data_IF_944496181514
#
_entry.id   IF_944496181514
#
_cell.length_a   1.000
_cell.length_b   1.000
_cell.length_c   1.000
_cell.angle_alpha   90.00
_cell.angle_beta   90.00
_cell.angle_gamma   90.00
#
_symmetry.space_group_name_H-M   'P 1'
#
loop_
_entity.id
_entity.type
_entity.pdbx_description
1 polymer ?
#
# COMPACT_ATOMS: atom_id res chain seq x y z
N UNK A 1 -6.84 -9.51 -3.24
CA UNK A 1 -7.05 -8.53 -2.55
C UNK A 1 -8.41 -7.66 -3.26
N UNK A 2 -9.12 -7.81 -3.18
CA UNK A 2 -10.60 -7.73 -3.87
C UNK A 2 -11.59 -7.06 -3.09
N UNK A 3 -12.64 -6.29 -3.73
CA UNK A 3 -13.80 -5.99 -3.05
C UNK A 3 -13.69 -4.72 -2.15
N UNK A 4 -12.70 -3.76 -2.11
CA UNK A 4 -12.83 -2.91 -1.55
C UNK A 4 -13.31 -1.38 -1.73
N UNK A 5 -13.70 -0.67 -1.33
CA UNK A 5 -14.56 0.33 -1.69
C UNK A 5 -13.52 1.16 -2.62
N UNK A 6 -11.82 1.80 -2.36
CA UNK A 6 -11.44 2.78 -2.75
C UNK A 6 -11.76 4.08 -3.09
N UNK A 7 -11.57 4.91 -4.08
CA UNK A 7 -12.18 6.51 -3.76
C UNK A 7 -10.89 7.26 -3.47
N UNK A 8 -11.41 8.39 -3.99
CA UNK A 8 -10.90 10.09 -4.16
C UNK A 8 -9.55 9.92 -3.10
N UNK A 9 -8.22 10.09 -3.58
CA UNK A 9 -7.27 10.18 -2.15
C UNK A 9 -7.12 11.27 -1.39
N UNK A 10 -8.03 12.11 -1.71
CA UNK A 10 -7.96 13.74 -1.18
C UNK A 10 -9.49 13.36 -0.54
N UNK A 11 -10.26 13.66 -0.85
CA UNK A 11 -11.48 13.77 -0.39
C UNK A 11 -11.81 12.99 0.18
N UNK A 12 -11.83 11.02 0.30
CA UNK A 12 -12.35 9.90 0.61
C UNK A 12 -11.10 9.34 1.95
N UNK A 13 -9.96 10.15 1.94
CA UNK A 13 -8.45 10.00 2.59
C UNK A 13 -8.67 9.19 4.11
N UNK A 14 -9.91 10.58 4.55
CA UNK A 14 -10.34 11.01 6.09
C UNK A 14 -11.66 9.68 6.30
N UNK A 15 -12.27 8.82 5.24
CA UNK A 15 -13.04 7.70 5.88
C UNK A 15 -12.52 6.24 6.29
N UNK A 16 -11.01 6.51 6.04
CA UNK A 16 -10.16 5.08 6.60
C UNK A 16 -10.53 3.85 6.37
N UNK A 17 -10.80 3.89 4.87
CA UNK A 17 -11.09 2.84 3.69
C UNK A 17 -9.40 1.95 3.67
N UNK A 18 -9.68 1.10 3.87
CA UNK A 18 -8.62 0.28 3.77
C UNK A 18 -7.76 0.28 1.93
N UNK A 19 -6.50 0.17 2.37
CA UNK A 19 -5.80 0.14 0.96
C UNK A 19 -5.40 -1.17 0.73
N UNK A 20 -5.47 -2.06 -0.79
CA UNK A 20 -5.48 -3.32 -0.76
C UNK A 20 -3.89 -3.39 -1.16
N UNK A 21 -3.42 -2.20 -1.64
CA UNK A 21 -1.91 -2.76 -1.55
C UNK A 21 -0.81 -2.99 -0.11
N UNK A 22 -1.38 -1.88 0.80
CA UNK A 22 -0.81 -2.40 2.10
C UNK A 22 -1.45 -3.77 2.83
N UNK A 23 -2.47 -4.01 2.62
CA UNK A 23 -3.11 -5.50 3.15
C UNK A 23 -3.07 -6.82 2.21
N UNK A 24 -2.15 -6.77 1.03
CA UNK A 24 -1.46 -7.45 0.50
C UNK A 24 -0.38 -7.89 1.05
N UNK A 25 0.81 -7.06 1.47
CA UNK A 25 1.95 -6.72 1.40
C UNK A 25 1.65 -7.29 3.38
N UNK A 26 0.96 -6.58 3.65
CA UNK A 26 0.83 -7.11 5.56
C UNK A 26 0.47 -8.61 5.11
N UNK A 27 -0.04 -9.58 4.75
CA UNK A 27 -0.15 -11.24 4.07
C UNK A 27 1.15 -11.50 3.77
N UNK A 28 1.78 -11.02 2.57
CA UNK A 28 3.45 -11.12 2.00
C UNK A 28 4.09 -11.54 3.21
N UNK A 29 4.41 -10.38 3.92
CA UNK A 29 5.33 -10.14 4.71
C UNK A 29 5.64 -11.13 5.93
N UNK A 30 3.77 -11.23 6.67
CA UNK A 30 3.73 -12.33 7.49
C UNK A 30 4.02 -13.45 7.09
N UNK A 31 3.56 -14.26 6.08
CA UNK A 31 3.73 -15.54 5.16
C UNK A 31 5.43 -15.65 4.81
N UNK A 32 6.18 -14.64 4.37
CA UNK A 32 7.18 -14.64 4.10
C UNK A 32 8.70 -14.74 5.43
N UNK A 33 8.10 -14.33 6.48
CA UNK A 33 8.42 -14.24 8.36
C UNK A 33 8.80 -15.94 8.44
N UNK A 34 7.50 -16.72 8.07
CA UNK A 34 7.47 -18.05 8.28
C UNK A 34 7.98 -19.03 7.77
N UNK A 35 7.77 -18.89 6.12
CA UNK A 35 7.66 -19.94 5.09
C UNK A 35 8.66 -19.24 4.33
N UNK A 36 9.23 -19.82 3.50
CA UNK A 36 10.41 -19.88 2.12
C UNK A 36 9.70 -19.65 1.30
N UNK A 37 9.32 -17.92 1.02
CA UNK A 37 8.41 -17.58 0.10
C UNK A 37 9.23 -16.51 -1.35
N UNK A 38 8.76 -17.35 -2.44
CA UNK A 38 9.51 -16.82 -3.30
C UNK A 38 8.66 -15.63 -3.76
N UNK A 39 8.65 -14.55 -4.28
CA UNK A 39 7.83 -13.79 -5.00
C UNK A 39 7.86 -13.37 -6.57
N UNK A 40 6.95 -13.97 -7.27
CA UNK A 40 7.06 -13.54 -8.69
C UNK A 40 6.92 -12.97 -9.22
N UNK A 41 5.63 -11.94 -8.79
CA UNK A 41 4.84 -11.02 -9.27
C UNK A 41 3.89 -10.07 -8.41
N UNK A 42 3.87 -8.58 -8.42
CA UNK A 42 3.14 -8.15 -7.42
C UNK A 42 2.88 -6.74 -8.08
N UNK A 43 1.70 -6.37 -8.25
CA UNK A 43 0.61 -5.70 -8.89
C UNK A 43 -0.50 -5.13 -7.88
N UNK A 44 -0.72 -3.83 -8.13
CA UNK A 44 -2.41 -3.37 -7.20
C UNK A 44 -2.25 -1.78 -7.51
N UNK A 45 -3.81 -1.33 -7.85
CA UNK A 45 -3.94 0.05 -7.64
C UNK A 45 -3.89 0.37 -9.13
N UNK A 46 -4.05 1.50 -9.62
CA UNK A 46 -3.68 2.42 -11.11
C UNK A 46 -3.12 3.70 -11.06
N UNK A 47 -4.71 4.18 -10.49
CA UNK A 47 -4.24 6.11 -10.50
C UNK A 47 -3.67 6.59 -9.36
N UNK A 48 -2.96 6.96 -9.90
CA UNK A 48 -2.30 7.94 -8.42
C UNK A 48 -3.05 8.85 -7.12
N UNK A 49 -4.41 9.32 -7.87
CA UNK A 49 -5.18 9.61 -6.91
C UNK A 49 -6.91 9.05 -6.19
N UNK A 50 -6.33 8.05 -6.93
CA UNK A 50 -7.44 6.75 -5.96
C UNK A 50 -6.82 5.98 -4.85
N UNK A 51 -7.38 5.31 -3.93
CA UNK A 51 -7.37 4.33 -2.91
C UNK A 51 -7.38 3.08 -3.75
N UNK A 52 -5.90 2.28 -3.68
CA UNK A 52 -6.18 0.87 -4.28
C UNK A 52 -7.36 0.08 -4.10
N UNK A 53 -8.58 -0.52 -4.79
CA UNK A 53 -9.43 -1.44 -4.57
C UNK A 53 -8.82 -2.82 -4.31
N UNK A 54 -7.94 -2.70 -5.03
CA UNK A 54 -7.31 -4.26 -5.81
C UNK A 54 -5.84 -4.34 -5.91
N UNK A 55 -5.25 -5.45 -5.18
CA UNK A 55 -3.89 -5.76 -5.95
C UNK A 55 -4.00 -7.26 -5.65
N UNK A 56 -2.79 -7.95 -6.16
CA UNK A 56 -2.47 -9.11 -6.20
C UNK A 56 -1.08 -9.79 -6.07
N UNK A 57 -0.71 -10.50 -5.86
CA UNK A 57 0.30 -11.05 -5.95
C UNK A 57 0.48 -12.63 -6.22
N UNK A 58 1.92 -13.21 -7.03
CA UNK A 58 1.99 -14.75 -7.24
C UNK A 58 3.28 -14.78 -6.81
N UNK A 59 3.02 -15.22 -5.82
CA UNK A 59 4.46 -16.26 -4.77
C UNK A 59 4.54 -17.46 -4.86
N UNK A 60 5.70 -18.03 -4.73
CA UNK A 60 5.84 -19.97 -4.57
C UNK A 60 6.11 -19.73 -3.12
N UNK A 61 6.04 -21.52 -2.79
CA UNK A 61 6.25 -21.81 -1.45
C UNK A 61 6.83 -23.07 -1.77
N UNK A 62 7.32 -23.90 -0.80
CA UNK A 62 7.73 -25.27 -0.10
C UNK A 62 5.64 -25.99 -0.17
N UNK A 63 6.17 -27.12 -1.33
CA UNK A 63 4.57 -27.47 -0.94
C UNK A 63 3.82 -28.40 0.27
N UNK A 64 4.91 -28.43 0.77
CA UNK A 64 4.51 -28.62 2.60
C UNK A 64 4.02 -27.46 3.31
N UNK A 65 4.16 -26.83 2.72
CA UNK A 65 4.17 -25.12 3.69
C UNK A 65 2.35 -24.70 3.30
N UNK A 66 1.99 -25.28 1.99
CA UNK A 66 0.48 -25.15 1.15
C UNK A 66 -0.48 -24.89 2.19
N UNK A 67 -0.74 -26.05 2.77
CA UNK A 67 -1.70 -25.84 3.72
C UNK A 67 -1.75 -24.90 5.38
N UNK A 68 -0.56 -24.74 5.56
CA UNK A 68 -0.29 -23.90 6.41
C UNK A 68 -0.26 -22.21 6.11
N UNK A 69 -0.14 -22.16 5.05
CA UNK A 69 -0.44 -20.73 4.43
C UNK A 69 -1.99 -20.34 3.93
N UNK A 70 -2.90 -21.59 3.43
CA UNK A 70 -4.21 -21.64 3.49
C UNK A 70 -4.66 -21.11 5.00
N UNK A 71 -4.18 -21.56 6.16
CA UNK A 71 -4.78 -22.05 7.35
C UNK A 71 -4.57 -20.66 7.45
N UNK A 72 -3.11 -20.01 7.68
CA UNK A 72 -3.25 -18.34 7.89
C UNK A 72 -3.91 -17.58 6.85
N UNK A 73 -4.14 -17.58 5.91
CA UNK A 73 -4.65 -16.64 5.17
C UNK A 73 -5.80 -16.49 5.83
N UNK A 74 -6.66 -18.27 6.17
CA UNK A 74 -8.41 -18.15 6.16
C UNK A 74 -8.12 -16.94 7.85
N UNK A 75 -7.25 -17.13 8.71
CA UNK A 75 -7.09 -16.56 10.13
C UNK A 75 -6.75 -14.89 9.60
N UNK A 76 -5.99 -14.79 9.01
CA UNK A 76 -5.53 -13.39 8.19
C UNK A 76 -7.07 -12.44 7.73
N UNK A 77 -7.73 -13.18 6.79
CA UNK A 77 -8.81 -12.39 6.43
C UNK A 77 -9.97 -12.66 7.15
N UNK A 78 -10.46 -13.40 8.25
CA UNK A 78 -11.11 -12.97 9.80
C UNK A 78 -10.54 -11.51 10.32
N UNK A 79 -9.37 -11.56 10.48
CA UNK A 79 -8.83 -10.29 11.69
C UNK A 79 -8.93 -9.06 10.37
N UNK A 80 -8.52 -8.69 9.26
CA UNK A 80 -8.70 -8.04 8.31
C UNK A 80 -10.26 -7.28 8.35
N UNK A 81 -11.16 -8.53 7.95
CA UNK A 81 -12.29 -8.46 7.43
C UNK A 81 -13.37 -7.64 8.54
N UNK A 82 -12.83 -8.11 10.15
CA UNK A 82 -13.24 -7.22 11.30
C UNK A 82 -12.81 -6.21 11.63
N UNK A 83 -11.46 -5.48 11.15
CA UNK A 83 -10.48 -4.65 11.32
C UNK A 83 -11.56 -3.67 10.26
N UNK A 84 -11.94 -3.99 8.65
CA UNK A 84 -12.55 -3.09 7.87
C UNK A 84 -13.86 -3.49 7.98
N UNK A 85 -14.58 -3.79 8.57
CA UNK A 85 -16.12 -4.63 8.56
C UNK A 85 -17.06 -3.09 8.25
N UNK A 86 -16.94 -1.90 8.82
CA UNK A 86 -17.36 -0.57 8.66
C UNK A 86 -17.54 -0.12 7.29
N UNK A 87 -16.24 -0.23 6.58
CA UNK A 87 -16.26 1.35 6.10
C UNK A 87 -15.83 0.26 4.36
N UNK A 88 -15.27 -1.51 4.54
CA UNK A 88 -14.50 -2.04 3.43
C UNK A 88 -15.84 -3.37 3.54
N UNK A 89 -16.97 -3.49 3.81
CA UNK A 89 -17.77 -4.88 3.99
C UNK A 89 -17.40 -5.91 2.94
N UNK A 90 -17.06 -5.82 2.22
CA UNK A 90 -17.12 -6.53 0.61
C UNK A 90 -15.54 -6.68 -0.01
N UNK A 91 -14.88 -6.72 1.12
CA UNK A 91 -13.39 -7.11 1.19
C UNK A 91 -13.33 -8.34 1.28
N UNK A 92 -12.56 -8.76 0.11
CA UNK A 92 -12.08 -10.69 -0.22
C UNK A 92 -10.77 -10.67 0.27
N UNK A 93 -10.00 -11.44 0.11
CA UNK A 93 -8.93 -12.10 0.03
C UNK A 93 -9.04 -13.62 -0.30
N UNK A 94 -8.20 -13.51 -1.62
CA UNK A 94 -8.57 -15.16 -2.51
C UNK A 94 -7.38 -15.59 -2.31
N UNK A 95 -7.20 -17.05 -2.60
CA UNK A 95 -5.65 -17.67 -2.48
C UNK A 95 -6.32 -18.97 -3.74
N UNK A 96 -5.82 -18.61 -4.77
CA UNK A 96 -5.63 -19.81 -6.15
C UNK A 96 -4.63 -20.46 -5.95
N UNK A 97 -4.55 -21.26 -6.82
CA UNK A 97 -3.51 -22.09 -7.63
C UNK A 97 -2.70 -21.73 -9.09
N UNK A 98 -1.65 -21.08 -8.85
CA UNK A 98 -1.41 -20.42 -10.33
C UNK A 98 -0.13 -21.50 -10.73
N UNK A 99 -0.24 -21.69 -12.61
CA UNK A 99 1.32 -22.03 -12.97
C UNK A 99 2.40 -21.45 -12.83
N UNK A 100 3.29 -22.72 -12.64
CA UNK A 100 4.62 -22.55 -11.97
C UNK A 100 5.32 -21.10 -13.05
N UNK A 101 5.68 -20.15 -12.41
CA UNK A 101 6.69 -19.34 -12.52
C UNK A 101 7.90 -19.04 -12.80
N UNK A 102 8.62 -19.02 -13.96
CA UNK A 102 10.37 -19.87 -14.66
C UNK A 102 10.66 -18.69 -13.75
N UNK A 103 11.07 -17.89 -12.71
CA UNK A 103 11.82 -16.72 -12.25
C UNK A 103 11.00 -16.43 -11.28
N UNK A 104 11.26 -15.90 -10.04
CA UNK A 104 11.15 -14.98 -9.05
C UNK A 104 12.19 -14.04 -9.01
N UNK A 105 11.21 -12.88 -8.22
CA UNK A 105 12.38 -11.72 -7.74
C UNK A 105 13.04 -12.15 -6.71
N UNK A 106 14.59 -11.50 -6.90
CA UNK A 106 15.51 -12.08 -5.58
C UNK A 106 15.12 -12.13 -4.58
N UNK A 107 15.89 -12.59 -3.37
CA UNK A 107 15.10 -12.72 -2.00
C UNK A 107 15.83 -11.50 -1.50
N UNK A 108 16.53 -10.37 -1.71
CA UNK A 108 17.29 -9.15 -0.79
C UNK A 108 15.70 -8.40 -1.71
N UNK A 109 15.93 -8.43 -2.85
CA UNK A 109 15.11 -7.49 -3.40
C UNK A 109 13.61 -7.18 -2.72
N UNK A 110 12.89 -8.38 -2.73
CA UNK A 110 11.53 -8.85 -2.32
C UNK A 110 11.70 -8.56 -0.90
N UNK A 111 12.60 -8.83 -0.31
CA UNK A 111 12.88 -8.63 1.76
C UNK A 111 13.00 -6.85 1.58
N UNK A 112 13.42 -6.53 0.93
CA UNK A 112 13.70 -4.57 0.91
C UNK A 112 12.25 -4.52 0.58
N UNK A 113 11.86 -4.74 -0.72
CA UNK A 113 10.67 -4.41 -1.32
C UNK A 113 9.49 -4.50 -0.42
N UNK A 114 8.92 -5.82 0.36
CA UNK A 114 8.03 -5.82 1.06
C UNK A 114 8.14 -5.04 2.46
N UNK A 115 9.54 -4.78 2.92
CA UNK A 115 9.54 -4.17 4.37
C UNK A 115 9.61 -2.17 3.87
N UNK A 116 10.08 -1.68 2.20
CA UNK A 116 9.59 -0.77 2.17
C UNK A 116 7.77 -0.04 2.15
N UNK A 117 6.83 -1.23 1.18
CA UNK A 117 5.52 -0.88 1.28
C UNK A 117 4.80 -1.27 3.22
N UNK A 118 6.03 -1.78 3.82
CA UNK A 118 5.10 -1.98 5.39
C UNK A 118 5.93 -0.89 6.08
N UNK A 119 6.55 -0.16 6.00
CA UNK A 119 7.06 0.97 6.40
C UNK A 119 6.03 2.13 6.15
N UNK A 120 6.32 2.16 4.60
CA UNK A 120 5.60 3.83 3.99
C UNK A 120 4.20 4.01 4.60
N UNK A 121 3.82 4.98 4.89
CA UNK A 121 2.87 5.50 5.80
C UNK A 121 1.37 5.41 4.29
N UNK A 122 -0.08 5.65 5.64
CA UNK A 122 -0.92 5.71 4.28
C UNK A 122 -1.94 6.19 4.98
N UNK A 123 -2.78 6.79 4.34
CA UNK A 123 -3.86 7.83 5.49
C UNK A 123 -3.83 9.10 5.51
N UNK A 124 -4.24 9.40 6.66
CA UNK A 124 -4.06 10.81 7.18
C UNK A 124 -2.83 10.58 7.77
N UNK A 125 -1.88 11.92 7.61
CA UNK A 125 -1.09 12.00 8.54
C UNK A 125 -1.13 12.97 9.74
N UNK A 126 -1.61 13.96 9.31
CA UNK A 126 -2.07 14.99 10.19
C UNK A 126 -3.45 15.67 10.04
N UNK A 127 -4.04 16.10 11.28
CA UNK A 127 -5.56 16.83 11.27
C UNK A 127 -5.13 18.11 11.53
N UNK A 128 -6.10 18.78 10.63
CA UNK A 128 -5.57 20.07 11.23
C UNK A 128 -5.87 21.12 12.53
N UNK A 129 -4.79 21.45 13.07
CA UNK A 129 -4.76 22.24 14.36
C UNK A 129 -5.96 23.33 14.62
N UNK A 130 -6.37 24.43 13.41
CA UNK A 130 -6.90 25.17 13.27
C UNK A 130 -8.53 24.72 12.86
N UNK A 131 -8.35 24.07 12.13
CA UNK A 131 -10.28 23.40 11.53
C UNK A 131 -10.49 22.05 11.76
N UNK A 132 -11.65 21.80 12.76
CA UNK A 132 -11.52 20.90 13.41
C UNK A 132 -12.46 19.63 12.11
N UNK A 133 -11.54 18.54 12.61
CA UNK A 133 -12.41 17.67 11.23
C UNK A 133 -11.56 18.01 9.73
N UNK A 134 -10.83 18.68 9.83
CA UNK A 134 -9.86 19.12 8.49
C UNK A 134 -8.90 18.08 8.49
N UNK A 135 -8.70 17.18 7.28
CA UNK A 135 -7.36 16.57 7.19
C UNK A 135 -6.23 17.45 6.66
N UNK A 136 -5.18 17.91 7.23
CA UNK A 136 -4.67 18.85 6.91
C UNK A 136 -3.41 18.06 6.43
N UNK A 137 -2.60 16.99 6.06
CA UNK A 137 -1.77 16.18 5.44
C UNK A 137 -2.07 14.82 5.37
N UNK A 138 -1.91 14.40 4.27
CA UNK A 138 -1.97 12.96 3.88
C UNK A 138 -1.00 12.00 3.18
N UNK A 139 -1.25 10.91 2.99
CA UNK A 139 -0.30 10.09 2.00
C UNK A 139 -1.04 9.07 1.20
N UNK A 140 -1.08 8.62 0.02
CA UNK A 140 -1.96 7.48 -0.59
C UNK A 140 -0.42 6.43 -1.42
N UNK A 141 -0.67 5.51 -0.82
CA UNK A 141 0.21 4.36 -1.53
C UNK A 141 -0.74 3.93 -2.71
N UNK A 142 -0.86 4.11 -3.97
CA UNK A 142 -1.59 4.62 -4.99
C UNK A 142 -1.51 3.85 -5.90
N UNK A 143 -0.32 3.11 -6.08
CA UNK A 143 -0.25 2.07 -7.13
C UNK A 143 0.91 1.08 -6.88
N UNK A 144 1.37 0.01 -6.93
CA UNK A 144 2.18 -1.13 -7.44
C UNK A 144 1.98 -1.62 -8.80
N UNK A 145 3.52 -1.61 -9.50
CA UNK A 145 3.13 -1.91 -10.99
C UNK A 145 4.75 -2.54 -11.42
N UNK A 146 4.39 -4.15 -11.58
CA UNK A 146 5.56 -4.52 -12.17
C UNK A 146 5.46 -4.31 -13.84
N UNK A 147 6.48 -3.76 -14.17
CA UNK A 147 6.94 -3.46 -15.26
C UNK A 147 7.92 -3.97 -16.05
N UNK A 148 8.09 -4.05 -17.55
CA UNK A 148 8.94 -4.64 -18.23
C UNK A 148 10.18 -4.69 -17.55
N UNK A 149 11.77 -5.17 -18.21
CA UNK A 149 13.10 -5.45 -17.71
C UNK A 149 13.29 -5.25 -16.41
N UNK A 150 12.76 -6.02 -15.45
CA UNK A 150 12.86 -6.25 -14.42
C UNK A 150 12.52 -5.02 -13.13
N UNK A 151 11.60 -4.30 -13.07
CA UNK A 151 12.05 -2.60 -13.07
C UNK A 151 9.82 -3.07 -12.12
N UNK A 152 9.99 -2.46 -10.73
CA UNK A 152 9.03 -2.39 -9.87
C UNK A 152 8.69 -0.72 -9.53
N UNK A 153 7.73 -0.30 -10.36
CA UNK A 153 7.64 1.01 -10.03
C UNK A 153 6.19 1.48 -8.96
N UNK A 154 6.37 1.99 -7.90
CA UNK A 154 5.39 2.51 -6.66
C UNK A 154 5.22 3.93 -6.81
N UNK A 155 4.02 3.53 -6.64
CA UNK A 155 3.26 5.62 -6.89
C UNK A 155 2.88 5.50 -5.80
N UNK A 156 2.93 6.58 -5.05
CA UNK A 156 2.45 7.45 -4.10
C UNK A 156 1.86 8.79 -4.45
N UNK A 157 0.54 9.30 -3.59
CA UNK A 157 0.99 10.62 -3.50
C UNK A 157 0.67 11.50 -2.30
N UNK A 158 1.23 12.39 -1.78
CA UNK A 158 1.39 13.28 -0.82
C UNK A 158 0.57 14.81 -0.78
N UNK A 159 -0.57 15.24 0.24
CA UNK A 159 -1.16 16.30 0.12
C UNK A 159 -0.83 16.86 1.04
N UNK A 160 -1.37 18.33 1.36
CA UNK A 160 -1.33 19.36 2.77
C UNK A 160 -1.60 20.26 2.47
N UNK A 161 -2.50 21.14 2.70
CA UNK A 161 -2.65 22.30 3.41
C UNK A 161 -1.49 23.56 3.79
N UNK A 162 -1.11 22.87 4.18
CA UNK A 162 0.45 23.64 4.74
C UNK A 162 1.93 22.88 3.69
N UNK A 163 2.69 24.31 2.89
CA UNK A 163 3.58 23.75 2.51
C UNK A 163 4.75 22.85 2.58
N UNK A 164 4.77 23.41 4.22
CA UNK A 164 5.87 23.17 4.45
C UNK A 164 5.44 22.14 4.96
N UNK A 165 4.54 21.12 5.90
CA UNK A 165 3.99 20.35 5.89
C UNK A 165 4.04 18.63 5.02
N UNK A 166 3.71 19.28 3.62
CA UNK A 166 3.64 18.22 2.45
C UNK A 166 4.93 18.69 2.41
N UNK A 167 6.19 19.15 2.24
CA UNK A 167 7.72 18.90 1.77
C UNK A 167 8.03 17.76 2.83
N UNK A 168 7.83 17.66 4.41
CA UNK A 168 8.08 17.51 5.18
C UNK A 168 7.80 15.51 5.12
N UNK A 169 6.01 15.40 4.28
CA UNK A 169 5.78 14.31 4.16
C UNK A 169 6.20 13.57 2.89
N UNK A 170 6.82 14.26 2.19
CA UNK A 170 7.27 13.73 0.94
C UNK A 170 8.98 13.25 1.25
N UNK A 171 9.87 14.41 2.42
CA UNK A 171 10.79 13.54 2.66
C UNK A 171 11.02 12.37 3.44
N UNK A 172 9.77 11.92 4.29
CA UNK A 172 9.38 10.91 5.24
C UNK A 172 9.25 9.73 3.86
N UNK A 173 8.45 10.07 2.94
CA UNK A 173 8.40 8.49 1.81
C UNK A 173 9.65 8.40 0.92
N UNK A 174 9.96 9.53 0.70
CA UNK A 174 11.28 9.22 -0.05
C UNK A 174 12.34 8.78 0.61
N UNK A 175 12.65 8.97 2.01
CA UNK A 175 13.41 8.52 2.86
C UNK A 175 13.61 6.73 3.01
N UNK A 176 11.78 6.32 3.21
CA UNK A 176 11.52 4.80 3.50
C UNK A 176 12.02 4.21 1.83
N UNK A 177 11.97 4.91 0.72
CA UNK A 177 12.06 4.28 -0.13
C UNK A 177 14.00 4.29 -0.31
N UNK A 178 14.53 5.30 -0.21
CA UNK A 178 15.88 5.26 -0.18
C UNK A 178 16.39 4.52 0.69
N UNK A 179 16.29 4.33 1.78
CA UNK A 179 16.27 2.88 3.19
C UNK A 179 15.91 1.74 2.29
N UNK A 180 15.10 1.56 1.52
CA UNK A 180 15.10 0.26 0.26
C UNK A 180 15.96 0.24 -0.79
N UNK A 181 16.53 0.87 -0.90
CA UNK A 181 17.53 0.87 -2.04
C UNK A 181 16.90 1.33 -3.26
N UNK A 182 15.69 1.97 -3.50
CA UNK A 182 15.21 2.54 -4.60
C UNK A 182 15.54 3.41 -4.74
N UNK A 183 15.24 3.80 -6.57
CA UNK A 183 15.58 5.51 -7.14
C UNK A 183 14.15 6.24 -6.60
N UNK A 184 14.10 7.37 -6.32
CA UNK A 184 13.17 8.12 -5.92
C UNK A 184 12.92 9.60 -6.68
N UNK A 185 12.12 9.49 -7.70
CA UNK A 185 11.72 10.71 -8.44
C UNK A 185 10.49 11.44 -7.52
N UNK A 186 10.49 12.71 -7.91
CA UNK A 186 9.02 13.64 -7.34
C UNK A 186 8.75 14.81 -8.44
N UNK A 187 7.98 14.45 -8.38
CA UNK A 187 6.82 15.63 -9.25
C UNK A 187 7.31 17.12 -8.80
N UNK A 188 7.12 18.00 -9.40
CA UNK A 188 7.57 19.80 -8.88
C UNK A 188 6.15 19.98 -8.22
N UNK A 189 4.98 19.38 -7.97
CA UNK A 189 3.69 19.19 -7.25
C UNK A 189 3.13 20.56 -7.87
N UNK A 190 1.42 21.09 -6.76
CA UNK A 190 0.95 22.31 -7.10
C UNK A 190 1.34 22.29 -5.67
N UNK A 191 1.03 23.67 -5.77
CA UNK A 191 0.64 24.61 -4.17
C UNK A 191 -0.32 24.25 -3.67
N UNK A 192 -0.63 24.36 -2.41
CA UNK A 192 -2.09 23.94 -1.68
C UNK A 192 -2.49 25.17 -1.07
N UNK A 193 -3.73 25.20 -1.08
CA UNK A 193 -4.59 25.35 -0.78
C UNK A 193 -5.08 25.53 0.96
N UNK A 194 -4.61 26.80 1.83
CA UNK A 194 -4.81 27.06 2.70
C UNK A 194 -6.03 27.22 2.72
N UNK A 195 -7.12 27.13 3.88
CA UNK A 195 -8.35 28.13 4.01
C UNK A 195 -8.10 28.87 4.87
N UNK A 196 -9.11 29.81 5.11
CA UNK A 196 -8.83 31.06 5.42
C UNK A 196 -10.28 30.61 6.54
N UNK A 197 -9.75 30.50 7.61
CA UNK A 197 -11.19 30.30 8.56
C UNK A 197 -11.84 32.02 9.29
N UNK A 198 -11.28 33.31 8.60
CA UNK A 198 -11.99 34.27 9.52
C UNK A 198 -13.00 34.87 7.58
N UNK A 199 -12.67 34.03 6.67
CA UNK A 199 -13.70 34.54 5.39
C UNK A 199 -15.17 34.29 5.43
#
# INVERSE_FOLDING_TARGET
VKGLKGGHSGCDIHLGRGNANKILNRFLTQTAATHDLYLCEINGGNMHNAIPREAYAVFAIPEDAKHAVRTALNVFTTDIKNEYSTVDPDLELILESETLRASAIDKDTATRLLKTIYALPHGVYAMSQEIPGLVETSTNLASIKQLEGNTIRIGTSQRSSILSACGNIVTTVRSIFELGEAEVQNNEGYPGWKPNPKS
#
